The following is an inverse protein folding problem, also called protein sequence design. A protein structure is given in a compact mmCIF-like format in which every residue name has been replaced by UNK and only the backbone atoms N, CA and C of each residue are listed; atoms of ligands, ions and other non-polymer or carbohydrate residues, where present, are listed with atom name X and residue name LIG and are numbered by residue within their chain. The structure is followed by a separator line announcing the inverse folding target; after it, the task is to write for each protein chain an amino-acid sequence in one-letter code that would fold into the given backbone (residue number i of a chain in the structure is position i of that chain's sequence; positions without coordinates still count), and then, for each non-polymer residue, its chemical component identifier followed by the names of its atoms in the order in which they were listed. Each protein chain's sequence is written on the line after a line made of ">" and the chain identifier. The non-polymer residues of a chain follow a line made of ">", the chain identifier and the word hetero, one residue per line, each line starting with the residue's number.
data_IF_978143230794
#
_entry.id   IF_978143230794
#
_cell.length_a   1.000
_cell.length_b   1.000
_cell.length_c   1.000
_cell.angle_alpha   90.00
_cell.angle_beta   90.00
_cell.angle_gamma   90.00
#
_symmetry.space_group_name_H-M   'P 1'
#
loop_
_entity.id
_entity.type
_entity.pdbx_description
1 polymer ?
#
# COMPACT_ATOMS: atom_id res chain seq x y z
N UNK A 1 1.66 9.82 16.94
CA UNK A 1 2.62 8.37 16.90
C UNK A 1 1.50 8.06 16.18
N UNK A 2 2.64 6.87 14.57
CA UNK A 2 1.57 6.28 14.08
C UNK A 2 0.83 5.01 14.75
N UNK A 3 -0.29 4.69 14.21
CA UNK A 3 -1.47 4.08 14.92
C UNK A 3 -1.15 2.16 13.95
N UNK A 4 -0.05 2.26 12.98
CA UNK A 4 0.03 0.94 12.57
C UNK A 4 1.06 -0.06 13.94
N UNK A 5 1.44 0.34 14.61
CA UNK A 5 2.96 -0.39 14.84
C UNK A 5 1.66 -0.81 16.13
N UNK A 6 0.76 -1.27 16.63
CA UNK A 6 0.19 -1.96 17.89
C UNK A 6 -0.99 -2.92 16.88
N UNK A 7 -0.85 -3.25 16.05
CA UNK A 7 -1.90 -4.44 14.96
C UNK A 7 -0.47 -5.77 15.20
N UNK A 8 -1.97 -6.15 15.50
CA UNK A 8 -1.24 -7.87 15.10
C UNK A 8 -0.86 -7.93 13.53
N UNK A 9 -1.09 -6.76 12.43
CA UNK A 9 -0.84 -7.34 11.32
C UNK A 9 0.27 -6.43 11.15
N UNK A 10 0.86 -5.50 11.77
CA UNK A 10 1.77 -4.76 11.98
C UNK A 10 3.03 -5.58 12.35
N UNK A 11 2.98 -6.53 13.35
CA UNK A 11 3.85 -7.65 14.00
C UNK A 11 3.97 -8.68 12.29
N UNK A 12 2.83 -9.37 11.63
CA UNK A 12 2.59 -9.82 10.80
C UNK A 12 3.62 -9.70 9.37
N UNK A 13 3.82 -8.45 9.41
CA UNK A 13 4.35 -7.38 8.39
C UNK A 13 6.11 -7.21 8.20
N UNK A 14 6.36 -7.67 10.28
CA UNK A 14 7.80 -7.44 10.37
C UNK A 14 8.34 -6.25 11.07
N UNK A 15 7.07 -5.18 10.95
CA UNK A 15 7.57 -3.63 11.22
C UNK A 15 8.31 -3.68 12.57
N UNK A 16 9.32 -3.51 13.23
CA UNK A 16 10.42 -3.65 14.36
C UNK A 16 9.85 -2.05 14.51
N UNK A 17 9.84 -1.51 16.29
CA UNK A 17 9.11 -1.12 17.38
C UNK A 17 9.82 0.54 17.11
N UNK A 18 11.25 0.50 16.16
CA UNK A 18 11.89 1.29 15.85
C UNK A 18 11.58 2.41 14.34
N UNK A 19 10.95 1.74 13.66
CA UNK A 19 11.28 1.90 12.67
C UNK A 19 9.68 2.32 11.87
N UNK A 20 9.52 3.87 12.11
CA UNK A 20 8.20 4.13 11.21
C UNK A 20 8.60 4.25 9.97
N UNK A 21 7.93 3.33 9.41
CA UNK A 21 8.25 3.37 7.70
C UNK A 21 7.46 4.72 7.07
N UNK A 22 8.33 5.33 5.90
CA UNK A 22 7.59 6.44 5.54
C UNK A 22 6.87 6.07 4.55
N UNK A 23 5.47 6.57 4.25
CA UNK A 23 4.68 6.70 3.22
C UNK A 23 5.61 7.41 1.69
N UNK A 24 5.54 6.52 0.73
CA UNK A 24 6.63 7.65 -0.20
C UNK A 24 5.39 7.97 -1.13
N UNK A 25 4.16 6.95 -1.29
CA UNK A 25 2.84 7.58 -2.25
C UNK A 25 1.52 7.24 -1.70
N UNK A 26 0.74 7.82 -2.13
CA UNK A 26 -0.83 7.04 -2.18
C UNK A 26 -1.32 7.59 -3.36
N UNK A 27 -2.32 6.66 -3.74
CA UNK A 27 -3.25 7.28 -4.61
C UNK A 27 -4.29 6.61 -4.59
N UNK A 28 -5.58 7.53 -4.36
CA UNK A 28 -7.22 7.10 -4.13
C UNK A 28 -8.09 6.94 -5.60
N UNK A 29 -8.47 5.60 -5.91
CA UNK A 29 -9.58 5.56 -6.78
C UNK A 29 -10.69 6.52 -6.75
N UNK A 30 -10.72 7.24 -8.22
CA UNK A 30 -12.00 8.19 -8.36
C UNK A 30 -13.08 8.32 -7.05
N UNK A 31 -13.69 7.68 -7.28
CA UNK A 31 -14.85 7.39 -6.18
C UNK A 31 -14.66 7.45 -4.52
N UNK A 32 -13.26 7.43 -4.48
CA UNK A 32 -12.37 7.88 -2.95
C UNK A 32 -12.53 6.09 -2.20
N UNK A 33 -13.49 5.08 -2.46
CA UNK A 33 -13.99 4.03 -1.96
C UNK A 33 -12.45 3.25 -1.36
N UNK A 34 -11.28 3.46 -2.31
CA UNK A 34 -10.22 2.26 -2.21
C UNK A 34 -8.97 3.42 -2.38
N UNK A 35 -7.79 3.37 -1.47
CA UNK A 35 -6.59 4.09 -1.21
C UNK A 35 -5.21 3.40 -1.52
N UNK A 36 -4.67 2.72 -2.08
CA UNK A 36 -3.55 2.28 -2.50
C UNK A 36 -2.15 2.96 -1.64
N UNK A 37 -1.69 3.00 -0.77
CA UNK A 37 -0.42 3.47 -0.12
C UNK A 37 1.11 2.62 -0.30
N UNK A 38 1.65 3.35 -0.86
CA UNK A 38 3.40 2.48 -1.24
C UNK A 38 3.88 3.17 0.37
N UNK A 39 4.81 1.94 1.26
CA UNK A 39 5.38 2.23 2.49
C UNK A 39 6.95 1.35 2.44
N UNK A 40 7.98 2.52 2.20
CA UNK A 40 9.21 2.14 2.33
C UNK A 40 9.59 0.95 2.74
N UNK A 41 9.04 0.73 4.13
CA UNK A 41 10.21 -0.72 4.95
C UNK A 41 8.60 -2.32 4.29
N UNK A 42 7.73 -2.10 2.91
CA UNK A 42 6.75 -2.53 2.70
C UNK A 42 7.29 -3.09 1.18
N UNK A 43 7.29 -4.99 1.06
CA UNK A 43 7.76 -4.93 -0.20
C UNK A 43 6.40 -5.00 -0.84
N UNK A 44 5.41 -4.18 -1.25
CA UNK A 44 4.26 -4.55 -1.56
C UNK A 44 3.36 -2.92 -0.97
N UNK A 45 1.82 -3.06 -1.53
CA UNK A 45 1.44 -2.01 -1.50
C UNK A 45 0.34 -2.21 -0.87
N UNK A 46 0.23 -1.35 0.11
CA UNK A 46 -1.21 -1.42 1.00
C UNK A 46 -2.40 -0.89 0.38
N UNK A 47 -3.28 -1.53 0.30
CA UNK A 47 -5.09 -1.14 0.31
C UNK A 47 -5.60 -0.96 1.38
N UNK A 48 -6.13 -0.09 1.82
CA UNK A 48 -7.00 0.58 1.95
C UNK A 48 -8.44 1.14 2.24
N UNK A 49 -9.30 0.42 2.54
CA UNK A 49 -10.84 0.75 1.83
C UNK A 49 -11.54 2.14 2.95
N UNK A 50 -12.23 3.18 2.03
CA UNK A 50 -12.38 4.17 2.73
C UNK A 50 -13.96 3.89 2.85
N UNK A 51 -14.48 4.32 3.40
CA UNK A 51 -15.78 4.30 3.97
C UNK A 51 -15.99 5.80 4.12
N UNK A 52 -16.35 7.08 3.44
CA UNK A 52 -16.36 8.32 3.74
C UNK A 52 -17.44 8.76 4.59
N UNK A 53 -19.44 7.67 4.22
CA UNK A 53 -20.21 7.86 4.88
C UNK A 53 -19.48 7.62 6.51
N UNK A 54 -19.22 6.68 6.86
CA UNK A 54 -19.14 5.89 8.56
C UNK A 54 -18.08 6.44 8.59
N UNK A 55 -16.90 7.10 8.19
CA UNK A 55 -15.47 7.84 8.31
C UNK A 55 -14.83 6.98 8.73
N UNK A 56 -14.40 5.61 8.42
CA UNK A 56 -13.59 4.41 8.65
C UNK A 56 -13.02 4.00 7.42
N UNK A 57 -11.42 4.16 8.11
CA UNK A 57 -10.56 3.37 7.08
C UNK A 57 -10.13 2.34 7.69
N UNK A 58 -10.33 1.35 6.87
CA UNK A 58 -9.73 -0.03 6.71
C UNK A 58 -8.81 -0.88 6.28
N UNK A 59 -8.01 -1.70 6.53
CA UNK A 59 -7.27 -2.42 5.88
C UNK A 59 -7.90 -3.30 5.13
N UNK A 60 -7.48 -3.35 3.54
CA UNK A 60 -7.74 -4.85 2.46
C UNK A 60 -7.36 -5.71 2.74
N UNK A 61 -6.15 -5.36 1.64
CA UNK A 61 -4.99 -6.67 1.88
C UNK A 61 -3.58 -5.56 1.67
N UNK A 62 -2.74 -6.33 1.74
CA UNK A 62 -1.43 -5.96 0.96
C UNK A 62 -0.92 -7.05 -0.20
N UNK A 63 -0.86 -6.40 -1.08
CA UNK A 63 -0.19 -6.42 -2.62
C UNK A 63 1.22 -6.61 -2.57
N UNK A 64 1.65 -7.89 -2.30
CA UNK A 64 3.10 -8.33 -2.69
C UNK A 64 3.98 -7.82 -4.16
N UNK A 65 4.87 -7.41 -3.98
CA UNK A 65 5.47 -7.34 -5.33
C UNK A 65 6.59 -8.43 -5.26
N UNK A 66 5.98 -9.54 -6.28
CA UNK A 66 7.26 -11.02 -6.01
C UNK A 66 8.64 -10.25 -6.69
N UNK A 67 9.87 -10.34 -6.32
CA UNK A 67 10.90 -10.94 -6.74
C UNK A 67 11.60 -9.44 -6.70
N UNK A 68 11.26 -8.37 -6.42
CA UNK A 68 11.64 -7.09 -6.09
C UNK A 68 12.14 -6.85 -4.68
N UNK A 69 13.30 -6.08 -4.80
CA UNK A 69 13.83 -5.30 -3.51
C UNK A 69 13.38 -3.83 -3.55
N UNK A 70 12.83 -3.60 -4.70
CA UNK A 70 12.78 -2.22 -4.74
C UNK A 70 11.59 -1.33 -4.24
N UNK A 71 11.59 -0.50 -3.82
CA UNK A 71 10.67 0.76 -3.18
C UNK A 71 9.82 1.51 -4.07
N UNK A 72 8.42 0.90 -3.52
CA UNK A 72 7.61 1.87 -4.33
C UNK A 72 7.55 2.97 -4.17
N UNK A 73 7.95 4.15 -5.27
CA UNK A 73 8.16 5.64 -4.65
C UNK A 73 7.22 6.50 -5.65
N UNK A 74 6.49 5.61 -6.37
CA UNK A 74 5.35 6.42 -6.91
C UNK A 74 4.11 5.82 -7.47
N UNK A 75 2.89 6.15 -7.40
CA UNK A 75 1.64 5.12 -7.36
C UNK A 75 0.50 6.06 -8.50
N UNK A 76 -0.22 5.62 -9.80
CA UNK A 76 -0.98 6.38 -9.97
C UNK A 76 -2.34 5.40 -10.74
N UNK A 77 -3.45 5.37 -10.69
CA UNK A 77 -4.79 5.16 -10.64
C UNK A 77 -5.18 5.15 -12.23
N UNK A 78 -5.24 4.54 -13.10
CA UNK A 78 -6.21 4.93 -14.23
C UNK A 78 -7.53 5.60 -14.25
N UNK A 79 -7.63 6.75 -15.06
CA UNK A 79 -9.18 7.07 -14.92
C UNK A 79 -10.27 5.78 -14.89
N UNK A 80 -10.14 4.58 -15.50
CA UNK A 80 -11.16 3.67 -15.09
C UNK A 80 -10.95 2.89 -13.43
N UNK A 81 -10.20 3.15 -13.06
CA UNK A 81 -9.81 2.63 -11.50
C UNK A 81 -9.29 1.28 -11.60
N UNK A 82 -8.96 0.44 -12.70
CA UNK A 82 -9.18 -0.68 -12.91
C UNK A 82 -7.12 -1.00 -13.13
N UNK A 83 -6.36 -0.09 -13.25
CA UNK A 83 -5.13 -0.30 -13.33
C UNK A 83 -4.39 0.63 -12.32
N UNK A 84 -3.34 -0.20 -11.44
CA UNK A 84 -2.28 0.59 -10.57
C UNK A 84 -1.16 0.78 -11.62
N UNK A 85 -0.72 2.09 -11.94
CA UNK A 85 0.53 1.78 -12.43
C UNK A 85 1.21 2.43 -10.50
N UNK A 86 2.36 1.86 -10.63
CA UNK A 86 3.57 1.84 -10.31
C UNK A 86 5.01 2.09 -10.64
N UNK A 87 5.88 3.29 -9.88
CA UNK A 87 7.16 3.01 -9.97
C UNK A 87 7.64 2.71 -8.88
N UNK A 88 9.08 1.74 -9.24
CA UNK A 88 9.81 1.15 -8.28
C UNK A 88 11.44 1.94 -8.51
N UNK A 89 12.00 1.96 -7.55
CA UNK A 89 13.23 2.79 -7.64
C UNK A 89 14.31 2.48 -6.45
N UNK A 90 15.28 2.60 -6.51
CA UNK A 90 16.19 2.31 -5.84
C UNK A 90 17.95 2.76 -5.90
N UNK A 91 18.26 3.54 -4.76
CA UNK A 91 19.22 3.98 -5.09
C UNK A 91 20.12 3.26 -4.56
N UNK A 92 21.49 2.36 -5.80
CA UNK A 92 22.47 2.10 -5.20
C UNK A 92 22.28 0.64 -4.04
N UNK A 93 21.70 -0.83 -5.19
CA UNK A 93 21.97 -1.90 -4.30
C UNK A 93 23.56 -2.26 -4.49
N UNK A 94 23.90 -2.87 -3.04
CA UNK A 94 25.16 -2.92 -2.94
C UNK A 94 25.53 -4.18 -3.92
N UNK A 95 26.94 -3.80 -4.69
CA UNK A 95 27.73 -5.18 -5.45
C UNK A 95 26.78 -4.81 -7.00
N UNK A 96 26.33 -3.87 -7.32
CA UNK A 96 25.29 -4.07 -8.44
C UNK A 96 26.03 -2.96 -9.36
N UNK A 97 26.34 -3.50 -10.79
CA UNK A 97 27.19 -2.59 -11.57
C UNK A 97 26.30 -2.16 -12.33
N UNK A 98 24.87 -1.69 -12.38
CA UNK A 98 23.92 -0.89 -12.86
C UNK A 98 23.62 0.40 -12.02
N UNK A 99 24.09 1.15 -12.87
CA UNK A 99 23.13 2.74 -12.35
C UNK A 99 22.07 2.44 -11.97
N UNK A 100 21.52 3.64 -10.91
CA UNK A 100 19.80 3.40 -10.70
C UNK A 100 19.14 2.99 -11.45
N UNK A 101 18.38 2.21 -11.05
CA UNK A 101 16.91 1.24 -11.87
C UNK A 101 15.98 1.84 -11.52
N UNK A 102 14.94 2.63 -12.40
CA UNK A 102 13.69 2.93 -11.85
C UNK A 102 12.98 1.82 -13.20
N UNK A 103 11.85 1.13 -12.68
CA UNK A 103 11.05 0.07 -13.08
C UNK A 103 9.68 1.04 -13.07
N UNK A 104 8.77 0.51 -14.36
CA UNK A 104 7.39 0.91 -14.13
C UNK A 104 6.87 -0.46 -14.40
N UNK A 105 5.76 -0.88 -13.80
CA UNK A 105 4.72 -1.50 -13.58
C UNK A 105 3.41 -1.55 -13.10
N UNK A 106 2.73 -2.31 -13.82
CA UNK A 106 1.04 -2.28 -13.96
C UNK A 106 0.30 -3.57 -12.97
N UNK A 107 -0.15 -3.25 -12.06
CA UNK A 107 -1.46 -4.18 -11.40
C UNK A 107 -2.61 -3.79 -12.09
N UNK A 108 -2.79 -4.93 -12.58
CA UNK A 108 -4.25 -4.97 -13.51
C UNK A 108 -5.50 -5.78 -12.22
N UNK A 109 -6.87 -5.28 -12.59
CA UNK A 109 -7.65 -6.20 -11.19
C UNK A 109 -7.96 -5.47 -9.84
N UNK A 110 -7.42 -3.95 -9.91
CA UNK A 110 -7.67 -3.14 -9.05
C UNK A 110 -9.16 -2.17 -8.78
N UNK A 111 -9.99 -3.01 -9.55
CA UNK A 111 -11.12 -2.68 -9.21
C UNK A 111 -11.59 -2.86 -7.89
N UNK A 112 -12.52 -2.36 -6.78
CA UNK A 112 -13.24 -2.73 -5.92
C UNK A 112 -13.59 -3.84 -5.96
N UNK A 113 -13.04 -4.81 -5.10
CA UNK A 113 -13.82 -6.27 -5.19
C UNK A 113 -15.20 -6.14 -4.85
N UNK A 114 -15.78 -6.84 -5.49
CA UNK A 114 -17.24 -7.46 -5.41
C UNK A 114 -17.17 -8.28 -3.70
N UNK A 115 -16.74 -7.55 -2.42
CA UNK A 115 -16.61 -7.95 -1.54
C UNK A 115 -17.79 -8.17 -1.01
N UNK A 116 -18.08 -9.96 -0.82
CA UNK A 116 -19.07 -10.31 -0.52
C UNK A 116 -18.68 -10.02 1.21
N UNK A 117 -19.83 -9.02 2.09
CA UNK A 117 -19.50 -8.48 3.44
C UNK A 117 -18.74 -9.33 4.52
N UNK A 118 -18.81 -10.87 4.54
CA UNK A 118 -18.38 -11.85 5.52
C UNK A 118 -16.98 -11.79 5.37
N UNK A 119 -16.33 -11.60 4.70
CA UNK A 119 -14.58 -12.09 4.37
C UNK A 119 -13.43 -10.81 4.80
N UNK A 120 -14.09 -9.96 5.33
CA UNK A 120 -12.97 -8.41 5.70
C UNK A 120 -13.68 -8.67 7.07
N UNK A 121 -13.13 -9.10 8.48
CA UNK A 121 -13.21 -8.46 9.50
C UNK A 121 -12.79 -6.98 9.81
N UNK A 122 -13.58 -6.19 9.13
CA UNK A 122 -12.83 -4.33 9.63
C UNK A 122 -11.85 -4.33 10.99
N UNK A 123 -10.74 -3.98 10.91
CA UNK A 123 -10.34 -3.64 11.90
C UNK A 123 -10.09 -2.26 11.81
N UNK A 124 -11.40 -1.66 12.84
CA UNK A 124 -11.97 -0.06 12.93
C UNK A 124 -10.24 0.36 13.33
N UNK A 125 -9.75 1.12 12.68
CA UNK A 125 -8.27 2.08 13.33
C UNK A 125 -9.56 3.50 13.50
N UNK A 126 -9.76 3.42 14.88
CA UNK A 126 -10.15 4.64 15.61
C UNK A 126 -9.08 5.77 15.34
N UNK A 127 -9.52 7.37 14.76
CA UNK A 127 -9.11 8.33 14.62
C UNK A 127 -8.96 8.48 16.09
N UNK A 128 -7.82 8.65 16.47
CA UNK A 128 -7.59 9.09 18.16
C UNK A 128 -6.46 10.95 18.12
N UNK A 129 -7.07 11.80 17.81
CA UNK A 129 -6.53 12.96 18.04
C UNK A 129 -5.95 13.08 19.71
#
# INVERSE_FOLDING_TARGET
>A
GSCLCKSEVGREAGLSEECHPAVTDLCATSDASLVAVAIQSLQGILLIRCDLSARVLSVLKMVPIPGETFIPTNLGISSSGDLLWMVTGASNLPGSKATSLARVSVISGFKKPALNESDLKPRILEDRE
#
